data_IF_375684807615
#
_entry.id   IF_375684807615
#
_cell.length_a   1.000
_cell.length_b   1.000
_cell.length_c   1.000
_cell.angle_alpha   90.00
_cell.angle_beta   90.00
_cell.angle_gamma   90.00
#
_symmetry.space_group_name_H-M   'P 1'
#
loop_
_entity.id
_entity.type
_entity.pdbx_description
1 polymer ?
#
# COMPACT_ATOMS: atom_id res chain seq x y z
N UNK A 1 -2.33 -7.21 -5.69
CA UNK A 1 -2.86 -5.69 -6.04
C UNK A 1 -2.13 -4.66 -4.85
N UNK A 2 -1.72 -3.73 -6.01
CA UNK A 2 -1.08 -2.43 -5.46
C UNK A 2 -2.28 -1.57 -4.67
N UNK A 3 -2.30 -1.44 -3.34
CA UNK A 3 -2.82 -0.29 -2.89
C UNK A 3 -2.65 0.92 -3.19
N UNK A 4 -1.32 1.44 -2.96
CA UNK A 4 -1.01 2.50 -3.76
C UNK A 4 0.75 2.95 -3.28
N UNK A 5 1.27 3.84 -3.85
CA UNK A 5 3.10 3.96 -3.56
C UNK A 5 3.88 3.18 -3.39
N UNK A 6 4.57 2.07 -4.25
CA UNK A 6 5.24 0.72 -3.51
C UNK A 6 4.59 0.10 -2.58
N UNK A 7 3.35 0.01 -2.07
CA UNK A 7 2.44 -0.82 -0.98
C UNK A 7 1.43 -1.82 -1.68
N UNK A 8 1.62 -2.97 -1.88
CA UNK A 8 0.91 -4.26 -2.25
C UNK A 8 0.46 -4.92 -1.81
N UNK A 9 -1.17 -5.26 -1.52
CA UNK A 9 -1.54 -6.39 -1.14
C UNK A 9 -1.86 -8.17 -1.88
N UNK A 10 -0.86 -8.41 -0.86
CA UNK A 10 -1.19 -10.20 -1.45
C UNK A 10 -2.12 -10.70 -1.04
N UNK A 11 -2.78 -11.24 -1.21
CA UNK A 11 -4.02 -12.04 -0.44
C UNK A 11 -4.00 -13.65 -1.09
N UNK A 12 -3.81 -14.69 -0.28
CA UNK A 12 -4.22 -16.05 -1.00
C UNK A 12 -5.48 -16.44 -0.13
N UNK A 13 -6.09 -16.68 -1.19
CA UNK A 13 -7.32 -17.63 -1.28
C UNK A 13 -7.26 -18.95 -1.11
N UNK A 14 -7.80 -19.40 -0.50
CA UNK A 14 -8.06 -21.13 0.19
C UNK A 14 -9.45 -21.37 -1.08
N UNK A 15 -9.61 -21.66 -2.05
CA UNK A 15 -10.74 -22.17 -3.19
C UNK A 15 -10.82 -23.67 -2.93
N UNK A 16 -10.13 -24.93 -1.69
CA UNK A 16 -10.29 -26.02 -1.55
C UNK A 16 -11.33 -26.48 -0.81
N UNK A 17 -12.11 -27.89 -0.72
CA UNK A 17 -13.09 -27.93 0.27
C UNK A 17 -12.43 -28.33 2.07
N UNK A 18 -10.92 -28.32 2.08
CA UNK A 18 -10.62 -28.82 3.41
C UNK A 18 -9.33 -27.67 3.64
N UNK A 19 -9.03 -27.46 4.84
CA UNK A 19 -8.15 -26.35 5.07
C UNK A 19 -6.41 -26.70 4.11
N UNK A 20 -5.86 -25.61 3.83
CA UNK A 20 -4.83 -25.96 3.67
C UNK A 20 -3.79 -25.66 4.61
N UNK A 21 -2.58 -26.42 4.78
CA UNK A 21 -1.76 -26.26 6.02
C UNK A 21 -0.15 -25.84 5.32
N UNK A 22 0.94 -25.80 6.56
CA UNK A 22 1.86 -25.45 6.14
C UNK A 22 2.30 -24.47 4.85
N UNK A 23 1.32 -23.24 4.97
CA UNK A 23 1.31 -22.25 3.30
C UNK A 23 2.93 -21.80 3.91
N UNK A 24 3.50 -21.90 2.37
CA UNK A 24 5.09 -21.07 2.31
C UNK A 24 4.12 -19.91 0.95
N UNK A 25 4.77 -18.48 1.26
CA UNK A 25 4.64 -17.89 0.33
C UNK A 25 5.78 -17.39 -0.10
N UNK A 26 6.35 -17.23 -1.30
CA UNK A 26 7.36 -16.15 -1.95
C UNK A 26 7.04 -15.07 -2.80
N UNK A 27 6.86 -14.06 -2.47
CA UNK A 27 6.76 -12.63 -2.94
C UNK A 27 8.01 -11.89 -3.69
N UNK A 28 8.12 -11.89 -4.62
CA UNK A 28 9.23 -11.03 -5.34
C UNK A 28 8.58 -10.50 -6.63
N UNK A 29 9.29 -9.08 -6.97
CA UNK A 29 9.48 -8.29 -7.84
C UNK A 29 9.63 -8.92 -9.26
N UNK A 30 9.16 -8.42 -10.37
CA UNK A 30 9.50 -8.54 -11.68
C UNK A 30 9.96 -7.55 -12.49
N UNK A 31 11.04 -7.63 -13.37
CA UNK A 31 11.84 -6.75 -14.12
C UNK A 31 10.38 -6.65 -15.10
N UNK A 32 10.91 -5.65 -16.20
CA UNK A 32 10.27 -5.82 -17.17
C UNK A 32 10.26 -6.88 -18.49
N UNK A 33 10.96 -8.10 -18.76
CA UNK A 33 10.99 -9.40 -18.83
C UNK A 33 10.58 -10.07 -18.36
N UNK A 34 9.77 -10.22 -16.92
CA UNK A 34 9.43 -10.76 -16.51
C UNK A 34 9.84 -11.61 -15.57
N UNK A 35 11.02 -11.20 -15.63
CA UNK A 35 12.51 -12.00 -14.45
C UNK A 35 12.50 -11.40 -13.30
N UNK A 36 12.53 -12.30 -12.14
CA UNK A 36 12.77 -11.93 -11.31
C UNK A 36 13.78 -10.83 -10.35
N UNK A 37 13.66 -9.51 -10.29
CA UNK A 37 14.56 -8.54 -10.32
C UNK A 37 15.18 -8.94 -8.52
N UNK A 38 16.07 -7.98 -8.69
CA UNK A 38 16.90 -8.13 -7.52
C UNK A 38 16.54 -6.59 -6.90
N UNK A 39 15.52 -6.22 -6.87
CA UNK A 39 14.90 -4.77 -6.35
C UNK A 39 14.08 -5.54 -5.16
N UNK A 40 13.90 -4.36 -3.87
CA UNK A 40 13.49 -4.72 -2.47
C UNK A 40 12.29 -5.00 -3.49
N UNK A 41 11.72 -5.84 -2.51
CA UNK A 41 10.30 -6.36 -2.24
C UNK A 41 10.62 -7.80 -0.67
N UNK A 42 9.51 -7.20 0.50
CA UNK A 42 9.83 -7.51 1.65
C UNK A 42 8.53 -6.93 1.89
N UNK A 43 8.18 -7.93 3.71
CA UNK A 43 6.68 -7.78 4.44
C UNK A 43 7.14 -6.50 4.73
N UNK A 44 5.83 -5.85 4.65
CA UNK A 44 5.88 -4.34 4.99
C UNK A 44 5.93 -3.98 6.75
N UNK A 45 5.57 -4.96 7.92
CA UNK A 45 5.69 -4.16 9.34
C UNK A 45 6.71 -3.89 9.69
N UNK A 46 7.72 -4.70 9.18
CA UNK A 46 9.22 -4.28 9.69
C UNK A 46 9.76 -2.97 9.24
N UNK A 47 9.33 -2.58 8.01
CA UNK A 47 9.61 -1.68 6.55
C UNK A 47 8.94 -0.70 6.42
N UNK A 48 7.75 -0.83 6.97
CA UNK A 48 6.73 0.47 7.01
C UNK A 48 6.87 1.20 7.84
N UNK A 49 7.64 2.87 8.04
CA UNK A 49 7.43 3.65 8.91
C UNK A 49 5.72 4.18 8.24
N UNK A 50 5.24 3.70 9.40
CA UNK A 50 3.55 3.89 9.19
C UNK A 50 3.72 5.46 9.21
N UNK A 51 4.13 6.25 10.15
CA UNK A 51 4.98 7.58 9.51
C UNK A 51 4.70 8.73 8.58
N UNK A 52 5.76 7.58 7.74
CA UNK A 52 6.37 8.10 6.39
C UNK A 52 4.96 8.21 5.46
N UNK A 53 4.18 6.89 5.44
CA UNK A 53 3.08 6.20 5.00
C UNK A 53 1.75 7.81 5.04
N UNK A 54 1.66 7.51 6.31
CA UNK A 54 0.95 9.16 6.82
C UNK A 54 0.98 10.36 6.29
N UNK A 55 2.09 10.33 6.76
CA UNK A 55 2.38 12.07 6.35
C UNK A 55 2.57 12.43 4.49
N UNK A 56 2.94 11.32 4.43
CA UNK A 56 2.84 11.37 2.40
C UNK A 56 1.22 11.18 2.13
N UNK A 57 0.24 10.67 2.63
CA UNK A 57 -1.14 10.33 2.05
C UNK A 57 -1.81 11.96 2.61
N UNK A 58 -1.20 12.00 3.64
CA UNK A 58 -2.19 13.25 4.27
C UNK A 58 -1.48 14.29 3.61
N UNK A 59 0.16 14.75 3.11
CA UNK A 59 0.85 15.92 2.15
C UNK A 59 -0.04 15.82 0.50
N UNK A 60 -0.32 14.64 0.27
CA UNK A 60 -0.64 14.52 -0.89
C UNK A 60 -2.32 14.97 -1.09
N UNK A 61 -2.77 14.36 0.21
CA UNK A 61 -4.22 14.71 -0.02
C UNK A 61 -4.84 16.05 -0.05
N UNK A 62 -3.85 16.83 0.84
CA UNK A 62 -3.57 18.65 0.79
C UNK A 62 -2.77 19.03 -0.03
N UNK A 63 -1.87 18.70 -1.04
CA UNK A 63 -1.74 19.55 -2.13
C UNK A 63 -2.64 19.18 -3.43
N UNK A 64 -3.24 17.95 -3.40
CA UNK A 64 -4.58 17.94 -4.32
C UNK A 64 -5.55 18.55 -4.31
N UNK A 65 -6.22 18.92 -3.13
CA UNK A 65 -7.30 19.40 -2.28
C UNK A 65 -7.36 21.00 -2.63
N UNK A 66 -5.64 21.14 -2.56
CA UNK A 66 -5.47 22.90 -2.95
C UNK A 66 -4.86 22.58 -4.36
N UNK A 67 -4.76 22.33 -5.04
CA UNK A 67 -4.67 22.94 -6.59
C UNK A 67 -6.00 22.83 -7.30
N UNK A 68 -7.13 21.89 -6.92
CA UNK A 68 -8.16 21.78 -7.04
C UNK A 68 -8.92 22.90 -6.72
N UNK A 69 -8.71 23.73 -5.26
CA UNK A 69 -9.48 24.78 -5.25
C UNK A 69 -8.54 26.21 -5.84
N UNK A 70 -7.55 26.04 -6.09
CA UNK A 70 -6.56 26.95 -7.05
C UNK A 70 -7.06 27.33 -8.24
N UNK A 71 -7.36 26.05 -8.69
CA UNK A 71 -7.96 26.11 -10.49
C UNK A 71 -9.51 26.77 -10.38
N UNK A 72 -10.01 26.77 -9.28
CA UNK A 72 -11.18 26.90 -9.43
C UNK A 72 -11.31 29.03 -8.88
N UNK A 73 -10.33 28.80 -8.51
CA UNK A 73 -10.20 30.13 -8.28
C UNK A 73 -9.48 31.22 -9.10
N UNK A 74 -8.60 30.44 -9.66
CA UNK A 74 -7.85 31.05 -11.46
C UNK A 74 -9.13 31.22 -12.54
N UNK A 75 -10.42 30.14 -12.05
CA UNK A 75 -11.27 30.58 -13.10
C UNK A 75 -12.48 31.69 -13.21
N UNK A 76 -12.62 31.80 -11.24
CA UNK A 76 -13.14 33.24 -11.10
C UNK A 76 -12.54 34.21 -11.51
N UNK A 77 -10.93 34.80 -11.66
CA UNK A 77 -10.52 36.16 -11.61
C UNK A 77 -10.08 36.24 -13.35
N UNK A 78 -10.26 35.10 -14.12
CA UNK A 78 -10.20 35.62 -15.32
C UNK A 78 -11.45 35.95 -15.99
N UNK A 79 -12.44 36.33 -15.19
CA UNK A 79 -14.03 37.38 -15.75
C UNK A 79 -14.32 39.05 -15.21
N UNK A 80 -12.80 39.36 -14.78
CA UNK A 80 -12.85 40.59 -13.77
C UNK A 80 -12.15 41.64 -14.84
N UNK A 81 -12.75 42.54 -15.56
CA UNK A 81 -12.25 43.62 -16.33
C UNK A 81 -10.31 44.02 -15.25
N UNK A 82 -9.65 44.39 -16.72
CA UNK A 82 -8.63 45.18 -15.97
C UNK A 82 -8.66 46.76 -15.79
N UNK A 83 -8.87 47.01 -14.01
CA UNK A 83 -9.04 48.37 -13.82
C UNK A 83 -9.51 49.04 -12.75
N UNK A 84 -10.17 47.54 -11.87
CA UNK A 84 -10.15 47.76 -10.51
C UNK A 84 -8.78 47.35 -9.66
N UNK A 85 -7.92 48.03 -9.16
CA UNK A 85 -7.13 47.66 -8.50
C UNK A 85 -7.33 47.30 -7.03
N UNK A 86 -7.56 46.16 -6.90
CA UNK A 86 -7.47 46.06 -5.13
C UNK A 86 -5.75 45.57 -4.74
N UNK A 87 -4.72 46.57 -4.82
CA UNK A 87 -3.75 46.95 -4.47
C UNK A 87 -4.05 46.66 -2.67
N UNK A 88 -3.89 46.01 -2.16
CA UNK A 88 -3.50 45.94 -0.50
C UNK A 88 -3.64 44.90 0.37
N UNK A 89 -4.45 43.72 0.13
CA UNK A 89 -4.57 42.97 0.79
C UNK A 89 -5.05 41.31 0.74
N UNK A 90 -4.59 40.72 -0.41
CA UNK A 90 -4.09 39.31 -0.70
C UNK A 90 -2.64 39.00 0.25
N UNK A 91 -2.09 38.82 1.11
CA UNK A 91 -0.94 38.18 0.94
C UNK A 91 -1.69 37.31 1.88
N UNK A 92 -2.75 36.79 2.24
CA UNK A 92 -3.43 35.83 3.66
C UNK A 92 -3.72 34.83 3.30
N UNK A 93 -4.53 34.95 1.92
CA UNK A 93 -4.76 33.40 1.20
C UNK A 93 -3.94 32.80 0.30
N UNK A 94 -2.66 32.98 0.06
CA UNK A 94 -1.44 32.45 -0.14
C UNK A 94 -1.03 31.84 0.42
N UNK A 95 -0.96 32.36 2.07
CA UNK A 95 -0.05 31.71 3.18
C UNK A 95 -1.08 31.09 3.95
N UNK A 96 -2.20 30.54 3.65
CA UNK A 96 -3.07 29.00 3.72
C UNK A 96 -2.13 27.77 3.46
N UNK A 97 -1.83 28.13 2.08
CA UNK A 97 -1.43 26.88 1.01
C UNK A 97 -0.12 26.20 2.07
N UNK A 98 1.02 27.25 2.60
CA UNK A 98 2.09 27.05 2.82
C UNK A 98 1.64 26.61 4.17
N UNK A 99 1.05 26.71 5.10
CA UNK A 99 0.81 25.70 6.27
C UNK A 99 0.22 24.26 6.01
N UNK A 100 -0.28 23.84 5.16
CA UNK A 100 -0.55 22.45 4.92
C UNK A 100 0.82 21.30 5.50
N UNK A 101 1.64 21.78 5.15
CA UNK A 101 2.94 20.64 5.52
C UNK A 101 3.31 20.91 7.01
N UNK A 102 3.34 21.78 7.40
CA UNK A 102 3.37 22.20 8.83
C UNK A 102 2.27 21.53 9.52
N UNK A 103 0.96 21.82 9.33
CA UNK A 103 -0.26 21.26 9.82
C UNK A 103 -0.70 19.48 9.68
N UNK A 104 -0.05 19.44 8.64
CA UNK A 104 0.48 17.67 8.30
C UNK A 104 1.04 16.87 9.18
N UNK A 105 2.46 17.25 9.65
CA UNK A 105 3.54 17.16 10.46
C UNK A 105 3.22 16.83 12.18
N UNK A 106 2.02 18.01 12.37
CA UNK A 106 1.65 18.33 13.71
C UNK A 106 0.51 17.39 14.06
N UNK A 107 -0.40 16.98 12.97
CA UNK A 107 -1.22 15.66 13.25
C UNK A 107 -0.84 14.27 13.50
N UNK A 108 0.35 14.21 12.54
CA UNK A 108 0.94 12.61 12.49
C UNK A 108 1.47 12.55 13.96
N UNK A 109 2.52 13.71 14.36
CA UNK A 109 3.05 13.93 15.46
C UNK A 109 2.39 13.78 16.71
N UNK A 110 0.83 13.94 16.42
CA UNK A 110 -0.15 13.99 17.63
C UNK A 110 0.13 12.92 18.39
N UNK A 111 0.20 12.46 19.66
CA UNK A 111 -0.04 11.20 20.42
C UNK A 111 -0.91 10.37 20.20
N UNK A 112 -2.22 10.64 19.61
CA UNK A 112 -3.26 10.03 19.65
C UNK A 112 -3.02 9.11 18.02
N UNK A 113 -2.76 9.96 17.01
CA UNK A 113 -2.63 9.17 16.19
C UNK A 113 -0.99 8.57 15.60
N UNK A 114 -0.53 9.07 16.79
CA UNK A 114 0.87 7.87 16.91
C UNK A 114 0.68 6.83 17.34
N UNK A 115 -0.50 6.38 18.48
CA UNK A 115 -0.98 5.29 19.61
C UNK A 115 -1.70 4.27 17.96
N UNK A 116 -2.43 5.08 17.39
CA UNK A 116 -3.52 4.46 16.13
C UNK A 116 -2.51 3.91 15.42
N UNK A 117 -1.48 4.22 15.03
CA UNK A 117 -0.85 3.93 13.71
C UNK A 117 0.24 3.09 14.22
N UNK A 118 0.63 2.37 15.67
CA UNK A 118 1.36 1.50 16.39
C UNK A 118 0.40 0.31 16.50
N UNK A 119 -1.06 0.51 16.95
CA UNK A 119 -1.78 -0.39 17.12
C UNK A 119 -2.34 -0.90 15.85
N UNK A 120 -2.45 -0.28 14.38
CA UNK A 120 -2.37 -0.93 13.19
C UNK A 120 -1.24 -1.49 12.58
N UNK A 121 0.10 -1.10 13.29
CA UNK A 121 1.33 -1.78 12.87
C UNK A 121 1.45 -2.75 13.72
N UNK A 122 1.12 -3.38 14.91
CA UNK A 122 0.73 -4.59 15.75
C UNK A 122 -0.38 -5.20 15.23
N UNK A 123 -1.24 -4.85 14.78
CA UNK A 123 -2.32 -5.92 13.91
C UNK A 123 -1.95 -6.34 12.50
N UNK A 124 -0.60 -5.71 11.97
CA UNK A 124 -0.11 -6.21 10.63
C UNK A 124 0.49 -7.40 10.68
N UNK A 125 0.47 -8.19 9.99
CA UNK A 125 0.49 -9.53 9.97
C UNK A 125 1.81 -9.45 8.41
N UNK A 126 3.09 -10.08 9.32
CA UNK A 126 4.39 -10.24 8.65
C UNK A 126 4.57 -11.29 7.95
N UNK A 127 3.77 -12.22 8.08
CA UNK A 127 3.71 -13.29 7.05
C UNK A 127 2.12 -14.15 6.90
N UNK A 128 2.00 -15.09 5.98
CA UNK A 128 0.89 -15.65 5.95
C UNK A 128 1.04 -16.53 7.31
N UNK A 129 -0.60 -16.81 7.70
CA UNK A 129 -0.71 -17.88 8.70
C UNK A 129 -0.35 -19.35 7.68
N UNK A 130 0.29 -19.88 8.61
CA UNK A 130 0.08 -21.46 8.23
C UNK A 130 -0.61 -22.38 7.43
N UNK A 131 -2.10 -21.87 8.40
CA UNK A 131 -2.97 -22.33 7.90
C UNK A 131 -4.24 -21.60 7.54
N UNK A 132 -5.06 -21.91 6.34
CA UNK A 132 -5.80 -21.00 6.01
C UNK A 132 -7.32 -22.09 5.70
N UNK A 133 -7.98 -21.52 6.96
CA UNK A 133 -9.32 -22.70 6.39
C UNK A 133 -10.10 -22.59 5.21
N UNK A 134 -10.77 -23.72 4.81
CA UNK A 134 -11.78 -23.60 3.69
C UNK A 134 -12.48 -22.44 3.39
N UNK A 135 -12.38 -22.38 1.94
CA UNK A 135 -13.49 -20.94 1.63
C UNK A 135 -12.91 -19.99 2.52
N UNK A 136 -11.77 -19.81 2.95
CA UNK A 136 -11.27 -18.13 4.12
C UNK A 136 -9.83 -17.94 3.18
N UNK A 137 -9.46 -16.53 3.17
CA UNK A 137 -8.43 -16.15 3.13
C UNK A 137 -7.02 -15.68 3.56
N UNK A 138 -5.76 -14.95 3.73
CA UNK A 138 -5.15 -14.18 3.95
C UNK A 138 -4.50 -13.28 3.52
N UNK A 139 -4.31 -12.24 4.44
CA UNK A 139 -3.81 -11.30 3.03
C UNK A 139 -2.64 -10.37 3.85
N UNK A 140 -1.28 -10.13 3.21
CA UNK A 140 -0.13 -9.81 3.66
C UNK A 140 0.11 -8.25 2.74
N UNK A 141 0.55 -7.28 3.58
CA UNK A 141 1.27 -6.14 2.89
C UNK A 141 2.52 -6.66 2.72
N UNK A 142 3.19 -5.76 1.58
CA UNK A 142 4.40 -6.22 1.15
C UNK A 142 4.91 -4.59 0.46
N UNK A 143 6.14 -4.42 1.04
CA UNK A 143 6.60 -3.00 0.60
C UNK A 143 7.29 -2.86 -0.78
N UNK A 144 7.28 -2.56 -2.11
CA UNK A 144 8.35 -3.22 -3.25
C UNK A 144 8.45 -2.17 -4.05
N UNK A 145 9.95 -1.97 -4.78
CA UNK A 145 10.20 -0.92 -5.91
C UNK A 145 8.81 -1.08 -6.71
N UNK A 146 9.38 0.27 -7.49
CA UNK A 146 8.24 0.15 -8.70
C UNK A 146 8.47 -0.83 -10.04
N UNK A 147 7.35 -1.81 -9.97
CA UNK A 147 7.38 -3.02 -10.59
C UNK A 147 5.90 -3.79 -10.32
N UNK A 148 6.41 -4.92 -11.05
CA UNK A 148 5.13 -5.85 -11.04
C UNK A 148 5.51 -6.79 -9.92
N UNK A 149 4.46 -7.20 -8.87
CA UNK A 149 4.98 -8.11 -7.68
C UNK A 149 4.16 -9.36 -8.05
N UNK A 150 4.62 -10.27 -7.99
CA UNK A 150 4.02 -11.31 -8.25
C UNK A 150 4.32 -12.33 -6.76
N UNK A 151 3.12 -13.70 -6.83
CA UNK A 151 3.84 -14.59 -5.44
C UNK A 151 3.62 -15.76 -6.28
N UNK A 152 4.61 -16.83 -5.47
CA UNK A 152 4.46 -18.16 -5.80
C UNK A 152 3.93 -18.79 -4.60
N UNK A 153 3.02 -19.81 -4.35
CA UNK A 153 2.75 -20.50 -2.90
C UNK A 153 2.95 -21.74 -3.10
N UNK A 154 3.50 -22.49 -1.95
CA UNK A 154 3.35 -24.01 -1.57
C UNK A 154 2.61 -24.51 -0.15
N UNK A 155 2.03 -24.92 -0.51
CA UNK A 155 1.15 -25.74 0.97
C UNK A 155 0.79 -27.02 0.60
N UNK A 156 0.14 -27.29 1.49
CA UNK A 156 -0.15 -28.96 1.84
C UNK A 156 -1.76 -29.18 2.23
N UNK A 157 -2.43 -29.99 1.73
CA UNK A 157 -3.98 -29.73 1.71
C UNK A 157 -4.08 -30.83 2.96
N UNK A 158 -5.72 -31.05 2.70
CA UNK A 158 -6.11 -31.78 3.64
C UNK A 158 -5.66 -32.72 4.44
N UNK A 159 -4.79 -33.85 3.28
CA UNK A 159 -4.40 -34.82 3.23
C UNK A 159 -3.08 -35.00 3.52
N UNK A 160 -2.61 -33.97 3.36
CA UNK A 160 -0.92 -33.37 3.33
C UNK A 160 0.02 -33.79 2.64
N UNK A 161 -0.79 -33.76 1.49
CA UNK A 161 -0.04 -33.86 -0.09
C UNK A 161 0.26 -32.15 -0.22
N UNK A 162 2.12 -32.34 -0.79
CA UNK A 162 2.38 -30.65 -1.04
C UNK A 162 2.09 -30.23 -2.65
N UNK A 163 1.51 -29.32 -2.42
CA UNK A 163 1.19 -28.67 -3.89
C UNK A 163 2.22 -27.31 -3.79
N UNK A 164 2.31 -26.99 -5.28
CA UNK A 164 2.96 -25.50 -5.32
C UNK A 164 2.26 -24.78 -7.18
N UNK A 165 2.21 -23.90 -6.36
CA UNK A 165 1.16 -22.81 -7.14
C UNK A 165 1.77 -21.51 -7.66
N UNK A 166 2.64 -21.67 -8.68
CA UNK A 166 2.69 -20.35 -9.48
C UNK A 166 2.21 -18.85 -9.76
N UNK A 167 2.15 -17.96 -9.38
CA UNK A 167 1.78 -16.73 -10.18
C UNK A 167 1.23 -16.91 -11.54
N UNK A 168 -0.08 -17.14 -11.56
CA UNK A 168 -1.14 -16.73 -12.54
C UNK A 168 -1.52 -18.67 -13.43
N UNK A 169 -0.90 -19.64 -12.69
CA UNK A 169 -0.64 -20.88 -12.60
C UNK A 169 -1.48 -21.91 -12.10
N UNK A 170 -1.81 -22.77 -12.28
CA UNK A 170 -2.05 -23.78 -11.88
C UNK A 170 -1.41 -24.80 -10.93
N UNK A 171 -2.56 -25.32 -9.40
CA UNK A 171 -1.17 -25.81 -9.00
C UNK A 171 -0.86 -27.01 -8.95
N UNK A 172 0.70 -27.68 -9.14
CA UNK A 172 0.80 -28.71 -9.53
C UNK A 172 1.35 -29.62 -8.22
N UNK A 173 1.11 -30.77 -8.11
CA UNK A 173 1.88 -31.52 -7.46
C UNK A 173 3.79 -31.76 -6.63
N UNK A 174 3.80 -31.40 -5.88
CA UNK A 174 5.72 -31.28 -5.43
C UNK A 174 5.79 -32.67 -5.01
N UNK A 175 6.68 -32.92 -6.55
CA UNK A 175 7.48 -34.71 -6.12
C UNK A 175 8.49 -34.39 -4.70
N UNK A 176 8.57 -35.24 -4.15
CA UNK A 176 9.41 -35.25 -3.00
C UNK A 176 10.47 -36.13 -3.47
N UNK A 177 11.24 -36.03 -4.00
CA UNK A 177 12.40 -36.80 -4.35
C UNK A 177 12.92 -37.56 -2.95
N UNK A 178 13.14 -38.77 -3.14
CA UNK A 178 13.52 -39.61 -1.76
C UNK A 178 14.71 -39.36 -1.59
#
# INVERSE_FOLDING_TARGET
>A
MPVKMNLWKVTVHNGTSGPITDLEADVYLVDETGARSAGRCGPAKDSISVRELAREILTESLSGGLDAIGQRAQGMYSGLPQGMGFGGQIPQLGRLGSYGPMMSNYLVDSPQMSALLRHVQQQMIDRFPRVIPAGQFAGVLYLAEPGEVRADIQFADEVGDLWRRRFEEQPEPVLVDE
#
